data_IF_650798035269
#
_entry.id   IF_650798035269
#
_cell.length_a   1.000
_cell.length_b   1.000
_cell.length_c   1.000
_cell.angle_alpha   90.00
_cell.angle_beta   90.00
_cell.angle_gamma   90.00
#
_symmetry.space_group_name_H-M   'P 1'
#
loop_
_entity.id
_entity.type
_entity.pdbx_description
1 polymer ?
#
# COMPACT_ATOMS: atom_id res chain seq x y z
N UNK A 1 28.85 -6.47 2.84
CA UNK A 1 27.94 -6.68 3.19
C UNK A 1 27.96 -6.76 3.32
N UNK A 2 28.92 -7.50 3.56
CA UNK A 2 27.88 -7.51 3.27
C UNK A 2 27.87 -8.18 3.54
N UNK A 3 27.31 -8.41 3.63
CA UNK A 3 26.57 -9.40 3.30
C UNK A 3 26.77 -9.35 2.77
N UNK A 4 27.20 -8.67 2.23
CA UNK A 4 27.07 -9.15 1.60
C UNK A 4 27.70 -9.59 0.92
N UNK A 5 28.95 -9.07 0.94
CA UNK A 5 29.07 -9.85 0.78
C UNK A 5 29.33 -10.71 0.09
N UNK A 6 29.38 -10.38 0.34
CA UNK A 6 29.24 -11.27 -0.09
C UNK A 6 28.21 -11.58 -0.70
N UNK A 7 28.01 -10.81 -0.64
CA UNK A 7 26.83 -10.83 -1.05
C UNK A 7 26.71 -11.58 -2.24
N UNK A 8 27.06 -10.85 -3.63
CA UNK A 8 26.92 -11.14 -4.71
C UNK A 8 28.01 -12.84 -4.83
N UNK A 9 28.87 -12.77 -4.59
CA UNK A 9 29.52 -13.89 -4.42
C UNK A 9 28.94 -15.11 -3.91
N UNK A 10 28.01 -14.63 -2.41
CA UNK A 10 27.47 -15.68 -1.67
C UNK A 10 26.35 -16.11 -2.54
N UNK A 11 25.95 -15.63 -2.87
CA UNK A 11 24.66 -15.99 -3.59
C UNK A 11 24.23 -17.29 -4.34
N UNK A 12 23.48 -18.11 -3.85
CA UNK A 12 22.98 -19.06 -4.42
C UNK A 12 22.90 -19.09 -6.64
N UNK A 13 23.12 -20.02 -6.96
CA UNK A 13 22.61 -19.98 -8.63
C UNK A 13 21.23 -20.06 -8.86
N UNK A 14 20.92 -19.13 -9.50
CA UNK A 14 19.39 -19.09 -10.20
C UNK A 14 18.70 -18.29 -9.06
N UNK A 15 19.24 -17.61 -8.22
CA UNK A 15 18.54 -16.61 -7.39
C UNK A 15 18.48 -15.44 -7.97
N UNK A 16 17.37 -14.97 -7.94
CA UNK A 16 17.49 -13.10 -8.72
C UNK A 16 17.75 -12.36 -7.93
N UNK A 17 18.00 -10.96 -8.47
CA UNK A 17 17.69 -9.82 -7.89
C UNK A 17 16.37 -9.33 -8.31
N UNK A 18 16.12 -8.52 -6.53
CA UNK A 18 14.59 -7.77 -7.13
C UNK A 18 14.58 -6.33 -7.96
N UNK A 19 13.47 -6.50 -8.75
CA UNK A 19 13.50 -5.69 -9.52
C UNK A 19 12.76 -4.67 -8.98
N UNK A 20 13.66 -3.79 -9.46
CA UNK A 20 13.39 -2.17 -8.42
C UNK A 20 12.35 -1.54 -9.41
N UNK A 21 13.21 -1.53 -10.83
CA UNK A 21 12.19 -0.58 -11.56
C UNK A 21 10.69 -1.27 -11.76
N UNK A 22 10.37 -2.36 -11.68
CA UNK A 22 9.05 -2.64 -12.04
C UNK A 22 8.80 -2.42 -10.65
N UNK A 23 8.56 -2.85 -9.41
CA UNK A 23 8.25 -2.76 -8.22
C UNK A 23 7.98 -1.18 -7.70
N UNK A 24 9.04 -0.72 -8.70
CA UNK A 24 8.75 1.56 -8.40
C UNK A 24 7.67 1.43 -9.35
N UNK A 25 7.66 1.02 -10.75
CA UNK A 25 6.48 1.45 -11.32
C UNK A 25 4.55 1.03 -10.68
N UNK A 26 4.76 0.01 -10.03
CA UNK A 26 3.51 -0.36 -9.41
C UNK A 26 3.08 0.39 -8.10
N UNK A 27 4.52 0.84 -7.17
CA UNK A 27 4.39 1.41 -6.58
C UNK A 27 3.49 2.99 -6.91
N UNK A 28 4.02 3.86 -8.02
CA UNK A 28 3.59 4.84 -8.50
C UNK A 28 1.92 4.75 -9.07
N UNK A 29 1.97 3.43 -9.61
CA UNK A 29 0.40 3.26 -10.06
C UNK A 29 -0.41 3.28 -9.06
N UNK A 30 0.18 2.57 -7.79
CA UNK A 30 -1.11 2.80 -6.80
C UNK A 30 -1.59 3.74 -6.19
N UNK A 31 -0.16 5.13 -6.54
CA UNK A 31 -0.29 6.65 -5.42
C UNK A 31 -0.98 7.12 -6.89
N UNK A 32 -1.22 6.85 -7.98
CA UNK A 32 -2.27 7.46 -8.86
C UNK A 32 -3.56 7.23 -9.09
N UNK A 33 -3.54 5.73 -8.28
CA UNK A 33 -5.04 5.22 -8.62
C UNK A 33 -5.59 5.13 -6.96
N UNK A 34 -5.38 5.68 -6.02
CA UNK A 34 -5.98 5.03 -4.75
C UNK A 34 -7.08 5.59 -4.90
N UNK A 35 -8.12 6.24 -5.41
CA UNK A 35 -9.76 5.94 -5.30
C UNK A 35 -10.60 5.23 -5.82
N UNK A 36 -9.60 4.53 -6.59
CA UNK A 36 -10.01 3.72 -7.90
C UNK A 36 -10.18 1.98 -7.57
N UNK A 37 -10.94 0.74 -7.84
CA UNK A 37 -10.15 -0.40 -7.61
C UNK A 37 -8.79 -0.37 -8.20
N UNK A 38 -8.23 -1.79 -6.99
CA UNK A 38 -6.81 -1.55 -7.66
C UNK A 38 -6.89 -3.48 -7.48
N UNK A 39 -6.19 -3.70 -8.38
CA UNK A 39 -6.26 -5.28 -8.80
C UNK A 39 -4.60 -6.15 -8.57
N UNK A 40 -4.45 -6.94 -8.31
CA UNK A 40 -2.57 -7.62 -8.26
C UNK A 40 -2.54 -8.04 -9.80
N UNK A 41 -3.63 -7.51 -10.80
CA UNK A 41 -3.55 -8.30 -11.58
C UNK A 41 -3.08 -6.60 -12.75
N UNK A 42 -3.85 -5.87 -12.47
CA UNK A 42 -3.08 -4.33 -12.98
C UNK A 42 -2.06 -4.22 -12.35
N UNK A 43 -1.89 -4.16 -11.11
CA UNK A 43 -0.50 -3.86 -10.76
C UNK A 43 0.77 -5.21 -11.29
N UNK A 44 0.57 -5.99 -11.74
CA UNK A 44 1.47 -6.57 -12.47
C UNK A 44 1.75 -6.03 -13.77
N UNK A 45 0.65 -5.77 -14.60
CA UNK A 45 0.50 -5.24 -15.97
C UNK A 45 1.82 -4.01 -15.67
N UNK A 46 1.11 -2.88 -14.75
CA UNK A 46 2.03 -1.63 -14.85
C UNK A 46 3.53 -2.12 -14.21
N UNK A 47 3.54 -2.66 -13.42
CA UNK A 47 4.72 -3.29 -13.07
C UNK A 47 5.68 -4.57 -14.30
N UNK A 48 5.22 -4.23 -15.77
CA UNK A 48 5.76 -5.28 -16.51
C UNK A 48 6.04 -6.78 -16.05
N UNK A 49 5.56 -6.91 -15.58
CA UNK A 49 6.04 -8.46 -14.71
C UNK A 49 5.13 -9.35 -14.32
N UNK A 50 4.93 -11.24 -14.33
CA UNK A 50 3.76 -11.28 -13.32
C UNK A 50 3.83 -11.41 -12.12
N UNK A 51 2.62 -11.53 -11.48
CA UNK A 51 2.21 -11.60 -10.07
C UNK A 51 2.95 -12.14 -9.27
N UNK A 52 3.34 -13.13 -9.52
CA UNK A 52 4.71 -13.85 -8.39
C UNK A 52 5.51 -12.84 -7.88
N UNK A 53 6.75 -12.87 -8.96
CA UNK A 53 7.90 -11.81 -9.15
C UNK A 53 6.94 -10.32 -8.40
N UNK A 54 6.59 -9.73 -9.17
CA UNK A 54 6.07 -8.35 -8.55
C UNK A 54 5.80 -8.41 -6.74
N UNK A 55 4.97 -9.18 -6.47
CA UNK A 55 4.74 -9.60 -5.12
C UNK A 55 5.71 -9.89 -3.96
N UNK A 56 6.78 -10.68 -4.76
CA UNK A 56 7.86 -11.21 -4.26
C UNK A 56 9.08 -9.84 -4.01
N UNK A 57 9.05 -9.17 -5.00
CA UNK A 57 10.40 -8.13 -5.44
C UNK A 57 9.65 -7.08 -4.04
N UNK A 58 8.53 -6.97 -4.47
CA UNK A 58 7.21 -5.35 -3.83
C UNK A 58 7.77 -5.63 -2.42
N UNK A 59 7.73 -6.67 -2.01
CA UNK A 59 8.04 -6.96 -0.23
C UNK A 59 9.56 -7.26 -0.01
N UNK A 60 10.08 -7.34 -1.00
CA UNK A 60 11.60 -7.47 -0.78
C UNK A 60 11.94 -6.28 -0.51
N UNK A 61 11.85 -5.09 -1.31
CA UNK A 61 12.02 -3.93 -1.71
C UNK A 61 11.26 -2.81 -0.71
N UNK A 62 9.86 -2.94 -0.36
CA UNK A 62 9.28 -2.22 0.29
C UNK A 62 8.50 -2.67 1.43
N UNK A 63 8.80 -3.41 2.15
CA UNK A 63 8.66 -4.19 3.40
C UNK A 63 7.79 -4.87 3.59
N UNK A 64 6.55 -4.75 2.15
CA UNK A 64 5.04 -5.12 2.71
C UNK A 64 4.67 -5.88 1.31
N UNK A 65 3.24 -6.62 1.35
CA UNK A 65 2.66 -6.83 0.02
C UNK A 65 2.31 -5.89 -0.17
N UNK A 66 1.81 -6.00 -1.58
CA UNK A 66 1.11 -4.67 -2.63
C UNK A 66 -0.27 -4.70 -1.91
N UNK A 67 -0.95 -5.50 -1.57
CA UNK A 67 -2.12 -5.46 -0.95
C UNK A 67 -1.85 -4.44 0.15
N UNK A 68 -1.65 -5.05 1.23
CA UNK A 68 -1.32 -3.85 2.01
C UNK A 68 -0.61 -2.64 1.98
N UNK A 69 0.40 -2.55 1.04
CA UNK A 69 0.32 -1.34 0.49
C UNK A 69 -0.38 -0.32 0.10
N UNK A 70 -1.65 -0.46 -0.65
CA UNK A 70 -2.36 -0.10 -1.17
C UNK A 70 -3.49 0.58 0.14
N UNK A 71 -3.77 -0.89 1.21
CA UNK A 71 -4.53 -0.67 2.00
C UNK A 71 -3.68 0.83 2.99
N UNK A 72 -2.40 0.47 3.17
CA UNK A 72 -2.28 1.91 3.98
C UNK A 72 -2.06 2.68 3.63
N UNK A 73 -1.47 2.98 2.40
CA UNK A 73 -2.17 3.90 1.81
C UNK A 73 -3.66 4.89 1.60
N UNK A 74 -4.38 3.99 1.80
CA UNK A 74 -5.85 4.35 1.27
C UNK A 74 -6.16 4.52 2.57
N UNK A 75 -5.59 4.64 3.72
CA UNK A 75 -5.77 4.66 5.51
C UNK A 75 -5.37 6.15 5.39
N UNK A 76 -3.87 6.28 5.13
CA UNK A 76 -3.53 7.95 4.72
C UNK A 76 -4.09 8.82 4.05
N UNK A 77 -4.61 8.31 3.03
CA UNK A 77 -5.72 9.09 2.25
C UNK A 77 -6.64 9.68 2.99
N UNK A 78 -7.47 8.34 3.64
CA UNK A 78 -8.71 9.22 4.46
C UNK A 78 -8.94 9.99 5.52
N UNK A 79 -7.52 9.83 6.20
CA UNK A 79 -7.36 10.66 7.29
C UNK A 79 -6.60 11.82 7.24
N UNK A 80 -5.66 12.37 5.70
CA UNK A 80 -5.77 13.57 5.35
C UNK A 80 -7.16 14.06 5.10
N UNK A 81 -8.30 13.35 4.29
CA UNK A 81 -9.41 13.73 3.68
C UNK A 81 -10.28 14.13 5.11
N UNK A 82 -10.14 13.79 6.22
CA UNK A 82 -10.55 13.27 7.85
C UNK A 82 -10.49 15.14 7.89
N UNK A 83 -9.23 14.91 8.18
CA UNK A 83 -8.04 15.86 8.82
C UNK A 83 -8.98 17.67 7.93
N UNK A 84 -9.24 17.36 6.43
CA UNK A 84 -9.60 18.61 5.94
C UNK A 84 -11.04 18.50 6.19
N UNK A 85 -12.06 18.01 6.83
CA UNK A 85 -13.05 18.54 6.73
C UNK A 85 -14.34 17.52 6.46
N UNK A 86 -13.90 16.40 5.73
CA UNK A 86 -15.07 15.82 4.57
C UNK A 86 -15.47 14.85 5.82
N UNK A 87 -16.69 14.96 5.60
CA UNK A 87 -17.78 13.60 6.08
C UNK A 87 -16.66 12.40 6.24
N UNK A 88 -16.87 11.32 7.07
CA UNK A 88 -16.23 9.97 7.21
C UNK A 88 -16.67 8.77 6.26
N UNK A 89 -18.11 9.31 5.30
CA UNK A 89 -18.47 8.29 4.41
C UNK A 89 -17.82 9.00 2.91
N UNK A 90 -17.61 10.26 2.98
CA UNK A 90 -16.88 11.00 2.01
C UNK A 90 -15.21 10.54 1.70
N UNK A 91 -15.20 10.51 2.91
CA UNK A 91 -13.61 10.36 2.79
C UNK A 91 -13.41 9.18 2.46
N UNK A 92 -14.22 7.86 3.08
CA UNK A 92 -14.12 6.43 2.39
C UNK A 92 -14.30 6.55 1.16
N UNK A 93 -15.37 6.93 0.73
CA UNK A 93 -15.15 6.92 -0.84
C UNK A 93 -14.14 7.42 -2.02
N UNK A 94 -13.71 8.52 -1.47
CA UNK A 94 -12.09 9.60 -2.26
C UNK A 94 -10.91 8.61 -1.72
N UNK A 95 -10.95 7.57 -0.75
CA UNK A 95 -9.84 7.27 -0.42
C UNK A 95 -9.80 5.53 -1.25
N UNK A 96 -10.91 5.19 -1.58
CA UNK A 96 -10.89 3.98 -2.10
C UNK A 96 -11.58 2.90 -1.71
N UNK A 97 -11.93 3.22 -0.30
CA UNK A 97 -12.95 2.10 0.54
C UNK A 97 -14.48 1.35 0.20
N UNK A 98 -14.73 0.68 0.02
CA UNK A 98 -16.11 0.66 -0.58
C UNK A 98 -17.20 1.13 0.47
N UNK A 99 -17.35 1.40 1.98
CA UNK A 99 -18.12 2.57 2.26
C UNK A 99 -17.08 2.61 3.36
N UNK A 100 -18.38 3.64 4.56
CA UNK A 100 -17.90 4.18 6.04
C UNK A 100 -17.08 2.62 6.83
N UNK A 101 -18.03 1.79 6.52
CA UNK A 101 -18.11 0.50 7.76
C UNK A 101 -16.34 0.06 7.48
N UNK A 102 -16.13 0.07 5.72
CA UNK A 102 -14.43 -0.59 5.42
C UNK A 102 -13.63 -0.02 6.28
N UNK A 103 -13.85 1.19 6.04
CA UNK A 103 -12.94 2.45 6.49
C UNK A 103 -12.59 2.21 7.69
N UNK A 104 -13.54 1.78 8.56
CA UNK A 104 -13.91 1.84 9.92
C UNK A 104 -13.42 0.84 10.48
N UNK A 105 -13.64 -0.36 10.21
CA UNK A 105 -13.02 -1.58 10.07
C UNK A 105 -11.19 -1.22 10.02
N UNK A 106 -10.45 -1.30 8.41
CA UNK A 106 -9.47 -1.15 8.74
C UNK A 106 -8.90 -0.18 9.78
N UNK A 107 -9.10 1.11 9.83
CA UNK A 107 -8.75 2.22 10.63
C UNK A 107 -8.33 1.70 12.11
N UNK A 108 -9.33 0.94 12.74
CA UNK A 108 -9.44 0.19 13.94
C UNK A 108 -8.12 -0.99 14.19
N UNK A 109 -8.56 -2.03 12.82
CA UNK A 109 -7.56 -2.95 12.75
C UNK A 109 -6.01 -2.24 13.07
N UNK A 110 -5.78 -0.96 12.28
CA UNK A 110 -4.56 -0.42 11.89
C UNK A 110 -3.80 0.00 13.15
N UNK A 111 -4.92 1.14 13.81
CA UNK A 111 -4.61 2.17 14.47
C UNK A 111 -5.48 2.08 16.49
N UNK A 112 -5.96 0.86 16.10
CA UNK A 112 -6.44 0.97 17.23
C UNK A 112 -8.10 1.42 17.95
N UNK A 113 -8.08 2.62 16.99
CA UNK A 113 -9.42 3.30 17.15
C UNK A 113 -10.06 3.49 15.68
N UNK A 114 -11.86 4.16 16.37
CA UNK A 114 -11.77 4.36 14.96
C UNK A 114 -11.77 5.56 14.36
N UNK A 115 -12.15 6.03 13.07
CA UNK A 115 -12.12 7.27 12.52
C UNK A 115 -12.47 8.35 13.11
N UNK A 116 -13.94 8.07 13.32
CA UNK A 116 -14.63 9.11 14.24
C UNK A 116 -13.84 9.40 15.54
N UNK A 117 -13.38 8.70 16.21
CA UNK A 117 -12.45 8.91 17.86
C UNK A 117 -11.48 9.59 17.27
N UNK A 118 -10.92 9.85 16.14
CA UNK A 118 -9.21 10.05 15.63
C UNK A 118 -10.12 11.51 15.19
N UNK A 119 -10.89 11.52 14.40
CA UNK A 119 -11.27 12.82 14.21
C UNK A 119 -11.27 14.07 15.20
N UNK A 120 -12.46 13.55 16.17
CA UNK A 120 -12.36 14.63 17.56
C UNK A 120 -11.46 14.54 18.01
N UNK A 121 -10.34 13.96 18.65
CA UNK A 121 -9.20 13.93 18.69
C UNK A 121 -8.24 15.25 18.35
N UNK A 122 -8.41 15.32 16.99
CA UNK A 122 -7.81 16.50 16.07
C UNK A 122 -8.31 17.86 16.87
N UNK A 123 -9.96 17.76 16.84
CA UNK A 123 -10.26 19.32 17.59
C UNK A 123 -10.35 19.18 19.14
N UNK A 124 -9.67 18.51 19.70
CA UNK A 124 -9.99 18.68 20.79
C UNK A 124 -8.90 19.53 21.60
#
# INVERSE_FOLDING_TARGET
>A
LAHALCAAAGRPPGRRTADYPAAERARQFIHASLGQPITLDQLAQAAGNDRWRLSRDFRALFGTSPYRYVMLRRLDLARRLIAAGQPLADAAAGAGFTDQSHLTHRHVQTYGMTPDRWRRMLHS
#
